data_IF_571225505079
#
_entry.id   IF_571225505079
#
_cell.length_a   1.000
_cell.length_b   1.000
_cell.length_c   1.000
_cell.angle_alpha   90.00
_cell.angle_beta   90.00
_cell.angle_gamma   90.00
#
_symmetry.space_group_name_H-M   'P 1'
#
loop_
_entity.id
_entity.type
_entity.pdbx_description
1 polymer ?
#
# COMPACT_ATOMS: atom_id res chain seq x y z
N UNK A 1 8.36 -2.19 -36.51
CA UNK A 1 8.08 -1.24 -35.83
C UNK A 1 6.70 -1.17 -35.40
N UNK A 2 6.06 -2.11 -35.90
CA UNK A 2 4.77 -2.57 -35.79
C UNK A 2 4.00 -3.93 -34.64
N UNK A 3 5.18 -4.93 -34.60
CA UNK A 3 4.76 -5.70 -33.55
C UNK A 3 4.47 -5.28 -31.57
N UNK A 4 5.32 -4.30 -31.86
CA UNK A 4 5.29 -3.64 -30.12
C UNK A 4 3.77 -3.51 -29.91
N UNK A 5 3.31 -2.59 -30.82
CA UNK A 5 1.81 -1.80 -30.44
C UNK A 5 1.01 -2.89 -30.78
N UNK A 6 1.14 -3.90 -31.05
CA UNK A 6 -0.69 -4.98 -31.47
C UNK A 6 -0.33 -5.65 -29.55
N UNK A 7 0.95 -5.82 -29.27
CA UNK A 7 1.31 -6.62 -27.94
C UNK A 7 0.46 -5.98 -26.83
N UNK A 8 0.71 -4.03 -26.73
CA UNK A 8 0.77 -3.47 -25.70
C UNK A 8 -1.19 -3.50 -25.83
N UNK A 9 -1.62 -3.25 -26.82
CA UNK A 9 -3.28 -3.02 -27.29
C UNK A 9 -4.07 -3.90 -26.24
N UNK A 10 -3.21 -5.74 -26.81
CA UNK A 10 -3.95 -6.98 -26.40
C UNK A 10 -3.86 -6.70 -25.00
N UNK A 11 -2.62 -6.43 -24.31
CA UNK A 11 -2.54 -6.25 -23.18
C UNK A 11 -3.19 -5.91 -22.13
N UNK A 12 -4.11 -4.39 -22.62
CA UNK A 12 -4.57 -3.39 -22.52
C UNK A 12 -6.13 -4.04 -22.42
N UNK A 13 -6.61 -4.86 -23.65
CA UNK A 13 -7.98 -5.48 -23.50
C UNK A 13 -8.08 -6.64 -22.43
N UNK A 14 -6.76 -7.29 -22.19
CA UNK A 14 -7.05 -8.51 -21.28
C UNK A 14 -7.22 -7.86 -19.94
N UNK A 15 -6.51 -7.14 -19.54
CA UNK A 15 -6.41 -5.89 -18.55
C UNK A 15 -7.73 -5.61 -18.33
N UNK A 16 -8.28 -4.89 -19.20
CA UNK A 16 -9.97 -3.98 -19.21
C UNK A 16 -11.17 -5.25 -18.73
N UNK A 17 -10.63 -6.65 -19.28
CA UNK A 17 -11.84 -7.84 -18.71
C UNK A 17 -11.42 -7.90 -17.74
N UNK A 18 -9.99 -8.11 -17.03
CA UNK A 18 -10.16 -8.80 -15.89
C UNK A 18 -10.44 -7.70 -14.71
N UNK A 19 -10.29 -6.53 -15.18
CA UNK A 19 -10.94 -5.29 -14.50
C UNK A 19 -12.08 -5.58 -14.32
N UNK A 20 -13.08 -5.57 -15.35
CA UNK A 20 -14.50 -5.95 -15.20
C UNK A 20 -14.98 -6.94 -14.33
N UNK A 21 -14.05 -8.45 -14.53
CA UNK A 21 -14.22 -9.55 -13.86
C UNK A 21 -14.03 -9.34 -12.23
N UNK A 22 -13.22 -8.67 -11.84
CA UNK A 22 -12.87 -7.97 -10.40
C UNK A 22 -13.77 -7.11 -9.92
N UNK A 23 -14.29 -6.27 -10.44
CA UNK A 23 -15.32 -5.06 -10.18
C UNK A 23 -16.44 -6.04 -9.71
N UNK A 24 -17.04 -6.85 -10.93
CA UNK A 24 -17.97 -7.63 -10.04
C UNK A 24 -18.30 -8.72 -9.08
N UNK A 25 -16.87 -9.38 -8.82
CA UNK A 25 -16.31 -10.31 -7.76
C UNK A 25 -16.49 -8.71 -6.44
N UNK A 26 -16.09 -7.69 -6.41
CA UNK A 26 -15.99 -6.73 -5.39
C UNK A 26 -17.68 -6.41 -4.92
N UNK A 27 -18.25 -5.56 -6.27
CA UNK A 27 -20.01 -5.86 -5.88
C UNK A 27 -20.28 -6.71 -5.62
N UNK A 28 -20.64 -8.32 -6.25
CA UNK A 28 -20.74 -9.76 -5.90
C UNK A 28 -20.56 -9.72 -4.29
N UNK A 29 -19.62 -8.91 -3.87
CA UNK A 29 -18.85 -9.92 -2.00
C UNK A 29 -19.74 -8.35 -1.21
N UNK A 30 -19.96 -6.63 -2.01
CA UNK A 30 -20.53 -6.11 -1.10
C UNK A 30 -21.83 -6.17 -1.12
N UNK A 31 -22.71 -6.64 -1.96
CA UNK A 31 -23.93 -6.95 -2.14
C UNK A 31 -24.13 -8.26 -1.29
N UNK A 32 -23.48 -9.36 -1.02
CA UNK A 32 -23.21 -10.35 0.39
C UNK A 32 -23.02 -9.83 1.60
N UNK A 33 -22.44 -8.83 1.78
CA UNK A 33 -22.41 -8.14 3.25
C UNK A 33 -23.42 -7.25 3.60
N UNK A 34 -23.80 -6.58 2.57
CA UNK A 34 -25.13 -6.02 2.78
C UNK A 34 -26.29 -6.59 3.21
N UNK A 35 -26.25 -7.96 2.73
CA UNK A 35 -27.55 -9.08 3.10
C UNK A 35 -27.58 -9.94 4.39
N UNK A 36 -25.96 -9.23 5.50
CA UNK A 36 -25.84 -10.18 6.70
C UNK A 36 -26.72 -9.66 7.71
N UNK A 37 -27.30 -10.41 8.66
CA UNK A 37 -28.33 -9.87 9.72
C UNK A 37 -26.99 -9.51 10.73
N UNK A 38 -26.99 -8.15 11.49
CA UNK A 38 -26.22 -7.76 12.29
C UNK A 38 -25.66 -8.90 13.59
N UNK A 39 -26.82 -9.77 13.93
CA UNK A 39 -26.73 -10.72 14.89
C UNK A 39 -25.41 -12.00 14.51
N UNK A 40 -25.50 -11.94 13.22
CA UNK A 40 -24.54 -12.95 13.10
C UNK A 40 -23.65 -12.76 12.00
N UNK A 41 -22.43 -11.67 12.44
CA UNK A 41 -21.12 -11.56 12.25
C UNK A 41 -20.59 -12.68 12.47
N UNK A 42 -20.26 -13.56 11.36
CA UNK A 42 -19.90 -14.87 11.21
C UNK A 42 -18.21 -15.22 10.40
N UNK A 43 -18.36 -15.91 10.31
CA UNK A 43 -17.07 -16.45 9.51
C UNK A 43 -17.09 -15.78 7.70
N UNK A 44 -18.75 -15.58 7.63
CA UNK A 44 -18.78 -15.24 6.23
C UNK A 44 -18.72 -13.67 6.10
N UNK A 45 -18.88 -12.72 6.85
CA UNK A 45 -18.43 -11.37 6.60
C UNK A 45 -17.16 -11.33 7.06
N UNK A 46 -16.03 -11.94 7.25
CA UNK A 46 -14.55 -11.76 7.17
C UNK A 46 -14.49 -12.36 5.89
N UNK A 47 -14.56 -13.69 5.47
CA UNK A 47 -14.62 -13.94 3.92
C UNK A 47 -14.85 -12.50 2.98
N UNK A 48 -15.99 -12.08 3.28
CA UNK A 48 -16.64 -11.25 2.22
C UNK A 48 -15.60 -10.06 2.41
N UNK A 49 -15.41 -9.97 3.37
CA UNK A 49 -14.04 -8.31 3.61
C UNK A 49 -12.56 -9.08 3.06
N UNK A 50 -12.15 -10.64 3.37
CA UNK A 50 -11.58 -10.74 2.76
C UNK A 50 -11.23 -10.88 1.02
N UNK A 51 -12.66 -11.31 -0.10
CA UNK A 51 -12.73 -11.22 -1.07
C UNK A 51 -12.89 -10.00 -1.25
N UNK A 52 -13.15 -9.38 -0.78
CA UNK A 52 -13.22 -7.26 -0.85
C UNK A 52 -11.86 -6.58 -1.11
N UNK A 53 -11.07 -7.04 -0.21
CA UNK A 53 -9.82 -6.83 -0.17
C UNK A 53 -8.72 -7.24 -0.93
N UNK A 54 -8.55 -9.34 -1.33
CA UNK A 54 -8.19 -9.30 -2.12
C UNK A 54 -8.21 -8.86 -3.74
N UNK A 55 -10.10 -8.43 -4.09
CA UNK A 55 -10.27 -8.13 -5.25
C UNK A 55 -9.74 -6.73 -5.80
N UNK A 56 -9.46 -5.67 -4.71
CA UNK A 56 -8.89 -4.56 -4.70
C UNK A 56 -7.61 -4.70 -4.90
N UNK A 57 -6.86 -5.66 -4.15
CA UNK A 57 -5.53 -5.75 -4.24
C UNK A 57 -5.00 -6.30 -5.76
N UNK A 58 -5.38 -7.10 -6.49
CA UNK A 58 -5.48 -7.60 -7.93
C UNK A 58 -6.13 -6.41 -8.37
N UNK A 59 -7.26 -5.53 -8.48
CA UNK A 59 -7.64 -4.31 -9.66
C UNK A 59 -6.39 -3.31 -9.44
N UNK A 60 -5.46 -2.51 -8.35
CA UNK A 60 -4.76 -2.23 -8.37
C UNK A 60 -3.39 -2.80 -8.51
N UNK A 61 -2.77 -3.85 -8.86
CA UNK A 61 -2.15 -4.49 -9.59
C UNK A 61 -2.80 -4.34 -10.89
N UNK A 62 -3.18 -4.65 -11.06
CA UNK A 62 -3.58 -4.45 -12.85
C UNK A 62 -3.97 -3.21 -13.47
N UNK A 63 -4.21 -2.31 -12.50
CA UNK A 63 -4.07 -0.73 -12.84
C UNK A 63 -2.95 -0.09 -13.21
N UNK A 64 -1.65 -1.15 -12.71
CA UNK A 64 0.15 -0.47 -12.66
C UNK A 64 0.53 -1.12 -14.09
N UNK A 65 0.15 -2.51 -14.58
CA UNK A 65 0.18 -3.35 -15.58
C UNK A 65 -0.09 -2.67 -16.69
N UNK A 66 -1.36 -1.61 -17.00
CA UNK A 66 -1.52 -0.85 -18.09
C UNK A 66 -0.77 0.10 -18.68
N UNK A 67 0.26 0.48 -17.22
CA UNK A 67 0.77 1.37 -17.20
C UNK A 67 0.32 2.58 -16.66
N UNK A 68 1.27 3.69 -16.26
CA UNK A 68 0.33 4.69 -15.14
C UNK A 68 -0.31 6.00 -16.29
N UNK A 69 -1.04 5.30 -17.22
CA UNK A 69 -2.43 5.82 -17.40
C UNK A 69 -3.52 5.48 -17.29
N UNK A 70 -4.04 4.07 -16.74
CA UNK A 70 -5.24 3.72 -16.24
C UNK A 70 -5.90 4.29 -14.86
N UNK A 71 -5.10 4.69 -13.87
CA UNK A 71 -5.05 5.26 -13.12
C UNK A 71 -5.20 6.98 -12.90
N UNK A 72 -4.92 7.19 -13.98
CA UNK A 72 -5.15 8.74 -14.37
C UNK A 72 -6.21 9.67 -14.96
N UNK A 73 -6.75 8.36 -15.58
CA UNK A 73 -7.66 8.45 -17.33
C UNK A 73 -9.19 8.19 -16.25
N UNK A 74 -9.22 7.84 -15.31
CA UNK A 74 -10.72 7.76 -14.14
C UNK A 74 -10.56 8.66 -12.83
N UNK A 75 -10.34 9.84 -13.10
CA UNK A 75 -10.50 10.84 -11.57
C UNK A 75 -11.41 11.01 -11.20
N UNK A 76 -12.36 10.15 -11.39
CA UNK A 76 -14.02 9.76 -10.66
C UNK A 76 -13.26 8.88 -9.65
N UNK A 77 -12.41 8.32 -9.53
CA UNK A 77 -11.90 6.99 -8.03
C UNK A 77 -10.75 7.66 -7.33
N UNK A 78 -9.56 8.69 -7.11
CA UNK A 78 -9.43 9.11 -6.41
C UNK A 78 -10.44 9.88 -5.49
N UNK A 79 -10.71 10.12 -4.09
CA UNK A 79 -11.55 11.03 -3.70
C UNK A 79 -10.54 11.17 -2.36
N UNK A 80 -9.88 12.01 -2.32
CA UNK A 80 -8.70 12.52 -1.14
C UNK A 80 -9.54 12.98 -0.14
N UNK A 81 -10.32 12.83 1.06
CA UNK A 81 -10.78 13.51 2.09
C UNK A 81 -10.26 13.59 3.19
N UNK A 82 -10.15 14.65 4.01
CA UNK A 82 -10.29 14.51 5.31
C UNK A 82 -9.90 12.95 6.08
N UNK A 83 -8.91 12.43 6.92
CA UNK A 83 -8.53 10.99 7.18
C UNK A 83 -7.73 11.07 8.16
N UNK A 84 -8.23 10.34 9.20
CA UNK A 84 -7.44 9.92 10.65
C UNK A 84 -6.37 8.76 10.09
N UNK A 85 -5.07 8.77 9.91
CA UNK A 85 -4.30 7.86 9.66
C UNK A 85 -3.90 6.70 10.24
N UNK A 86 -4.24 7.28 12.04
CA UNK A 86 -3.95 6.35 13.22
C UNK A 86 -5.24 5.18 12.75
N UNK A 87 -6.32 5.59 12.09
CA UNK A 87 -7.28 4.43 12.23
C UNK A 87 -7.25 3.56 10.83
N UNK A 88 -6.44 3.77 9.92
CA UNK A 88 -6.17 3.37 9.04
C UNK A 88 -4.72 2.41 9.10
N UNK A 89 -3.49 2.52 9.98
CA UNK A 89 -2.93 1.97 11.01
C UNK A 89 -3.60 0.89 11.21
N UNK A 90 -3.91 1.09 12.46
CA UNK A 90 -4.86 0.06 13.20
C UNK A 90 -5.39 -1.27 12.53
N UNK A 91 -5.99 -1.15 11.17
CA UNK A 91 -6.62 -1.77 10.25
C UNK A 91 -5.43 -2.63 9.80
N UNK A 92 -4.47 -2.13 9.08
CA UNK A 92 -2.90 -2.56 8.50
C UNK A 92 -2.52 -3.62 9.16
N UNK A 93 -2.32 -2.95 10.85
CA UNK A 93 -1.72 -4.26 11.43
C UNK A 93 -2.38 -5.09 12.00
N UNK A 94 -4.13 -4.92 12.05
CA UNK A 94 -4.47 -6.27 12.21
C UNK A 94 -4.98 -7.12 11.51
N UNK A 95 -4.31 -6.51 10.18
CA UNK A 95 -3.88 -7.48 9.20
C UNK A 95 -3.04 -8.49 9.07
N UNK A 96 -1.91 -7.99 9.78
CA UNK A 96 -0.61 -7.89 9.41
C UNK A 96 -0.51 -9.00 10.87
N UNK A 97 -1.24 -9.04 11.87
CA UNK A 97 -0.31 -9.52 13.03
C UNK A 97 -0.82 -10.83 13.17
N UNK A 98 -1.26 -12.24 12.62
CA UNK A 98 -1.42 -13.03 12.32
C UNK A 98 0.00 -13.89 11.70
N UNK A 99 0.65 -12.71 10.73
CA UNK A 99 2.03 -13.54 10.12
C UNK A 99 3.45 -12.57 10.91
N UNK A 100 3.20 -11.87 11.73
CA UNK A 100 4.34 -11.19 12.90
C UNK A 100 4.05 -12.03 13.98
N UNK A 101 3.06 -12.70 14.28
CA UNK A 101 2.60 -13.40 15.64
C UNK A 101 3.07 -14.61 15.28
N UNK A 102 3.17 -15.24 13.96
CA UNK A 102 3.78 -16.66 13.17
C UNK A 102 5.43 -16.39 13.08
N UNK A 103 6.04 -15.37 12.75
CA UNK A 103 7.51 -14.64 12.88
C UNK A 103 7.99 -14.57 14.11
N UNK A 104 6.86 -14.47 15.49
CA UNK A 104 7.67 -13.52 16.75
C UNK A 104 7.94 -12.53 16.83
N UNK A 105 7.92 -11.56 15.31
CA UNK A 105 8.10 -9.91 15.26
C UNK A 105 8.14 -9.38 16.18
N UNK A 106 8.83 -8.13 17.13
CA UNK A 106 8.37 -7.05 17.76
C UNK A 106 8.38 -5.68 16.89
N UNK A 107 6.56 -5.33 17.04
CA UNK A 107 6.33 -4.18 16.31
C UNK A 107 6.40 -2.86 17.74
N UNK A 108 7.01 -2.03 16.66
CA UNK A 108 7.32 -0.97 17.86
C UNK A 108 5.86 0.61 17.27
N UNK A 109 5.21 0.79 18.06
CA UNK A 109 4.91 2.32 17.54
C UNK A 109 4.82 3.47 17.91
N UNK A 110 5.48 4.45 16.83
CA UNK A 110 5.73 5.84 17.43
C UNK A 110 4.95 6.87 16.80
N UNK A 111 3.78 7.16 17.36
CA UNK A 111 2.87 7.87 17.00
C UNK A 111 2.47 9.06 18.13
N UNK A 112 2.29 9.80 17.47
CA UNK A 112 1.76 11.36 18.38
C UNK A 112 0.67 10.59 18.62
N UNK A 113 -0.14 11.34 19.87
CA UNK A 113 -1.49 11.28 20.28
C UNK A 113 -2.31 12.13 19.45
N UNK A 114 -1.84 13.56 19.37
CA UNK A 114 -2.39 14.70 18.91
C UNK A 114 -2.31 14.64 16.63
N UNK A 115 -2.15 14.10 15.76
CA UNK A 115 -2.19 13.20 14.74
C UNK A 115 -2.93 14.94 13.35
N UNK A 116 -2.37 15.84 12.90
CA UNK A 116 -3.85 16.23 12.04
C UNK A 116 -3.91 15.06 10.97
N UNK A 117 -5.74 15.44 10.64
CA UNK A 117 -5.96 14.67 9.81
C UNK A 117 -5.14 14.86 8.52
N UNK A 118 -5.05 14.25 7.40
CA UNK A 118 -4.34 13.80 6.50
C UNK A 118 -5.22 14.23 5.19
N UNK A 119 -5.05 14.63 3.69
CA UNK A 119 -5.95 14.71 2.97
C UNK A 119 -5.09 13.52 2.09
N UNK A 120 -6.09 12.36 2.15
CA UNK A 120 -5.58 11.18 1.48
C UNK A 120 -7.23 10.56 0.92
N UNK A 121 -6.91 9.36 0.07
CA UNK A 121 -7.82 8.60 -0.45
C UNK A 121 -7.90 7.32 0.76
N UNK A 122 -8.12 6.49 1.43
CA UNK A 122 -8.16 5.90 2.77
C UNK A 122 -7.31 4.45 2.03
N UNK A 123 -8.04 4.32 1.00
CA UNK A 123 -7.75 2.61 0.53
C UNK A 123 -6.39 2.97 -0.34
N UNK A 124 -6.19 3.77 -0.35
CA UNK A 124 -4.84 4.08 -1.43
C UNK A 124 -3.93 4.15 -0.50
N UNK A 125 -4.25 4.89 0.68
CA UNK A 125 -3.59 5.23 2.40
C UNK A 125 -2.92 3.61 2.37
N UNK A 126 -4.50 3.07 2.84
CA UNK A 126 -4.20 1.70 3.44
C UNK A 126 -3.18 0.76 2.48
N UNK A 127 -3.35 0.59 1.04
CA UNK A 127 -2.64 -0.16 0.28
C UNK A 127 -1.10 0.50 0.38
N UNK A 128 -0.55 1.75 0.36
CA UNK A 128 0.31 2.12 0.51
C UNK A 128 1.07 1.67 1.84
N UNK A 129 0.42 1.53 3.12
CA UNK A 129 1.06 0.65 4.90
C UNK A 129 1.35 -0.88 4.04
N UNK A 130 -0.09 -1.11 3.81
CA UNK A 130 0.32 -2.47 3.02
C UNK A 130 1.59 -3.21 2.77
N UNK A 131 1.99 -2.48 1.78
CA UNK A 131 3.10 -2.80 0.91
C UNK A 131 4.08 -2.24 1.56
N UNK A 132 4.08 -1.55 2.50
CA UNK A 132 5.64 -1.12 2.63
C UNK A 132 5.68 -1.84 4.64
N UNK A 133 4.59 -2.11 5.41
CA UNK A 133 4.72 -3.20 6.72
C UNK A 133 4.61 -4.16 6.07
N UNK A 134 3.92 -4.84 5.03
CA UNK A 134 4.08 -6.55 4.56
C UNK A 134 5.24 -6.79 4.13
N UNK A 135 6.01 -5.69 3.09
CA UNK A 135 7.43 -5.59 3.14
C UNK A 135 8.36 -6.00 4.54
N UNK A 136 8.08 -4.72 5.29
CA UNK A 136 8.95 -5.13 6.60
C UNK A 136 8.89 -6.51 7.51
N UNK A 137 7.41 -6.70 7.55
CA UNK A 137 7.48 -8.45 8.13
C UNK A 137 7.93 -9.45 7.04
N UNK A 138 8.07 -9.05 5.83
CA UNK A 138 8.84 -10.46 5.36
C UNK A 138 9.90 -10.40 5.10
N UNK A 139 11.14 -9.23 5.14
CA UNK A 139 12.49 -9.20 4.99
C UNK A 139 12.87 -9.09 6.72
N UNK A 140 12.19 -9.28 7.24
CA UNK A 140 12.71 -9.02 8.56
C UNK A 140 12.39 -10.82 9.20
N UNK A 141 13.82 -10.83 10.25
CA UNK A 141 13.83 -12.46 10.09
C UNK A 141 13.08 -12.71 11.33
N UNK A 142 12.94 -13.92 11.69
CA UNK A 142 11.99 -14.53 12.86
C UNK A 142 12.63 -13.58 14.26
N UNK A 143 12.20 -13.29 15.29
CA UNK A 143 12.48 -12.51 16.13
C UNK A 143 12.64 -11.35 16.01
N UNK A 144 12.90 -10.50 15.02
CA UNK A 144 12.97 -9.05 14.05
C UNK A 144 12.27 -7.89 14.98
N UNK A 145 12.51 -6.84 14.55
CA UNK A 145 11.93 -5.57 15.11
C UNK A 145 11.88 -4.89 13.62
N UNK A 146 10.38 -3.94 13.97
CA UNK A 146 9.60 -3.62 13.03
C UNK A 146 9.19 -2.16 13.71
N UNK A 147 9.43 -0.99 13.03
CA UNK A 147 8.96 0.13 13.55
C UNK A 147 8.08 1.08 12.72
N UNK A 148 6.71 1.44 13.37
CA UNK A 148 6.01 2.55 12.61
C UNK A 148 6.14 3.55 13.17
N UNK A 149 6.65 4.67 12.67
CA UNK A 149 6.81 6.07 13.41
C UNK A 149 6.17 7.07 12.20
N UNK A 150 5.74 8.34 12.95
CA UNK A 150 4.99 9.61 11.85
C UNK A 150 5.31 10.33 12.70
N UNK A 151 6.11 11.72 11.90
CA UNK A 151 6.23 13.00 12.82
C UNK A 151 5.60 14.29 11.65
N UNK A 152 5.65 15.12 12.16
CA UNK A 152 4.88 16.38 11.16
C UNK A 152 6.11 17.30 10.81
N UNK A 153 6.71 16.86 9.67
CA UNK A 153 7.66 17.85 9.02
C UNK A 153 6.84 19.49 8.07
N UNK A 154 6.69 20.55 8.44
CA UNK A 154 6.21 21.46 8.03
C UNK A 154 4.53 21.44 7.85
N UNK A 155 3.37 21.31 6.84
CA UNK A 155 3.21 21.33 6.00
C UNK A 155 2.75 19.56 5.62
N UNK A 156 3.27 18.67 5.61
CA UNK A 156 3.33 17.38 5.50
C UNK A 156 3.13 16.64 6.99
N UNK A 157 2.95 15.04 6.91
CA UNK A 157 3.54 14.14 7.80
C UNK A 157 4.19 13.54 7.12
N UNK A 158 5.28 12.93 7.71
CA UNK A 158 6.18 11.60 7.49
C UNK A 158 5.97 10.83 8.32
N UNK A 159 5.86 9.31 7.28
CA UNK A 159 5.23 8.55 7.92
C UNK A 159 6.60 7.30 7.03
N UNK A 160 7.31 6.84 8.48
CA UNK A 160 8.35 5.91 8.44
C UNK A 160 7.90 4.41 8.65
N UNK A 161 8.31 3.39 8.20
CA UNK A 161 8.71 2.24 8.08
C UNK A 161 10.04 1.30 8.45
N UNK A 162 10.77 1.35 9.57
CA UNK A 162 11.65 1.03 9.98
C UNK A 162 11.84 -0.44 10.40
N UNK A 163 12.50 -1.38 9.64
CA UNK A 163 12.96 -3.14 9.89
C UNK A 163 14.69 -3.10 10.44
N UNK A 164 14.43 -3.88 11.19
CA UNK A 164 16.25 -4.62 10.87
C UNK A 164 15.90 -5.67 10.05
N UNK A 165 15.95 -5.73 8.98
CA UNK A 165 15.77 -7.35 7.73
C UNK A 165 17.10 -6.94 7.52
N UNK A 166 17.06 -7.85 6.21
CA UNK A 166 18.43 -8.00 5.28
C UNK A 166 18.78 -6.53 4.66
N UNK A 167 17.91 -5.68 4.60
CA UNK A 167 18.33 -4.27 4.28
C UNK A 167 18.95 -4.28 2.48
N UNK A 168 18.86 -3.58 2.01
CA UNK A 168 19.01 -3.11 0.43
C UNK A 168 20.67 -2.51 0.41
N UNK A 169 21.38 -3.23 -1.26
CA UNK A 169 22.40 -2.71 -1.50
C UNK A 169 22.15 -1.10 -1.40
N UNK A 170 23.34 -0.10 -1.68
CA UNK A 170 23.38 1.08 -1.89
C UNK A 170 23.05 0.71 -3.42
N UNK A 171 23.24 0.65 -4.22
CA UNK A 171 22.99 0.78 -6.27
C UNK A 171 22.41 0.31 -6.31
N UNK A 172 21.00 -0.26 -5.66
CA UNK A 172 19.49 -1.51 -5.68
C UNK A 172 18.50 -0.41 -5.37
N UNK A 173 19.03 0.82 -4.05
CA UNK A 173 17.78 1.20 -3.65
C UNK A 173 16.99 2.45 -4.71
N UNK A 174 17.76 3.25 -5.44
CA UNK A 174 16.51 3.64 -6.44
C UNK A 174 15.85 3.08 -7.18
N UNK A 175 16.30 1.58 -7.65
CA UNK A 175 15.72 1.16 -8.49
C UNK A 175 14.24 -0.16 -7.87
N UNK A 176 14.32 -0.31 -6.38
CA UNK A 176 13.46 -0.97 -5.62
C UNK A 176 12.11 -0.41 -5.97
N UNK A 177 12.15 1.02 -6.63
CA UNK A 177 10.52 1.65 -6.62
C UNK A 177 9.81 1.44 -8.46
N UNK A 178 11.22 0.70 -8.98
CA UNK A 178 10.90 -0.08 -10.32
C UNK A 178 10.06 -0.93 -10.46
N UNK A 179 8.60 -1.12 -11.68
CA UNK A 179 8.02 -2.34 -11.63
C UNK A 179 9.23 -3.45 -12.33
N UNK A 180 8.71 -4.39 -11.56
CA UNK A 180 9.10 -5.73 -11.69
C UNK A 180 10.72 -5.83 -11.49
N UNK A 181 11.18 -4.73 -10.63
CA UNK A 181 12.54 -4.66 -9.64
C UNK A 181 12.46 -5.95 -8.52
N UNK A 182 13.53 -6.52 -8.22
CA UNK A 182 13.63 -7.26 -7.28
C UNK A 182 15.11 -7.33 -6.99
N UNK A 183 15.72 -7.25 -5.70
CA UNK A 183 16.90 -7.21 -5.04
C UNK A 183 17.22 -8.54 -5.38
N UNK A 184 18.68 -8.73 -5.98
CA UNK A 184 19.52 -9.97 -6.77
C UNK A 184 19.40 -10.63 -5.51
N UNK A 185 19.98 -10.55 -4.47
CA UNK A 185 19.99 -11.44 -2.89
C UNK A 185 18.82 -12.08 -2.57
N UNK A 186 17.17 -11.41 -2.81
CA UNK A 186 15.56 -11.93 -2.93
C UNK A 186 15.72 -12.78 -4.10
N UNK A 187 16.34 -12.52 -5.53
CA UNK A 187 15.46 -13.34 -6.78
C UNK A 187 15.40 -14.60 -6.22
N UNK A 188 14.74 -15.19 -6.76
CA UNK A 188 14.13 -16.58 -6.84
C UNK A 188 13.78 -17.53 -5.07
N UNK A 189 14.15 -16.60 -4.24
CA UNK A 189 13.59 -16.84 -3.24
C UNK A 189 12.34 -17.12 -2.90
N UNK A 190 11.85 -17.99 -1.96
CA UNK A 190 10.17 -18.21 -1.50
C UNK A 190 9.67 -16.80 -0.81
N UNK A 191 10.45 -15.87 -0.78
CA UNK A 191 10.02 -14.55 -0.51
C UNK A 191 10.23 -13.39 -1.42
N UNK A 192 10.24 -13.74 -2.59
CA UNK A 192 10.52 -13.03 -3.79
C UNK A 192 9.16 -12.69 -4.11
N UNK A 193 8.90 -11.23 -4.14
CA UNK A 193 7.63 -11.00 -4.60
C UNK A 193 7.21 -10.63 -6.35
N UNK A 194 6.35 -10.54 -6.48
CA UNK A 194 6.52 -9.65 -8.30
C UNK A 194 7.06 -8.62 -9.05
N UNK A 195 7.84 -7.94 -7.69
CA UNK A 195 8.00 -6.55 -7.91
C UNK A 195 7.48 -5.56 -7.88
N UNK A 196 6.29 -6.06 -7.76
CA UNK A 196 5.05 -4.17 -8.45
C UNK A 196 4.99 -3.54 -7.22
N UNK A 197 5.00 -3.91 -5.37
CA UNK A 197 4.23 -3.21 -4.66
C UNK A 197 5.04 -1.94 -4.46
N UNK A 198 6.15 -1.97 -4.15
CA UNK A 198 6.75 -0.82 -4.30
C UNK A 198 6.30 0.39 -5.48
N UNK A 199 6.80 -0.05 -6.35
CA UNK A 199 6.42 0.92 -7.48
C UNK A 199 4.85 1.63 -7.70
N UNK A 200 3.60 0.48 -7.04
CA UNK A 200 2.79 0.96 -6.71
C UNK A 200 2.68 2.18 -5.42
N UNK A 201 3.04 1.67 -4.50
CA UNK A 201 2.83 2.61 -3.37
C UNK A 201 3.56 3.75 -3.78
N UNK A 202 4.50 4.31 -4.36
CA UNK A 202 5.41 5.12 -5.16
C UNK A 202 4.17 6.09 -5.93
N UNK A 203 3.51 5.41 -7.07
CA UNK A 203 2.45 6.08 -8.08
C UNK A 203 1.32 6.14 -7.09
N UNK A 204 0.87 6.00 -5.78
CA UNK A 204 -0.08 6.28 -4.82
C UNK A 204 0.20 7.83 -4.02
N UNK A 205 1.17 7.17 -3.55
CA UNK A 205 1.91 8.18 -2.76
C UNK A 205 2.17 9.55 -3.50
N UNK A 206 2.61 9.57 -5.26
CA UNK A 206 2.83 10.57 -5.84
C UNK A 206 1.48 10.79 -6.12
N UNK A 207 0.32 9.93 -6.30
CA UNK A 207 -1.04 10.64 -6.43
C UNK A 207 -1.36 11.99 -5.73
N UNK A 208 -1.08 11.35 -4.58
CA UNK A 208 -1.48 12.05 -3.16
C UNK A 208 -0.61 13.81 -3.32
N UNK A 209 0.07 13.70 -4.18
CA UNK A 209 1.34 15.19 -4.24
C UNK A 209 2.40 14.68 -2.97
N UNK A 210 2.58 13.42 -2.57
CA UNK A 210 3.71 13.28 -1.65
C UNK A 210 5.07 12.69 -2.72
N UNK A 211 6.01 12.43 -1.68
CA UNK A 211 7.08 11.53 -1.81
C UNK A 211 7.73 10.51 -1.20
N UNK A 212 8.21 8.93 -1.99
CA UNK A 212 8.15 8.48 -0.80
C UNK A 212 9.97 7.81 -0.95
N UNK A 213 10.60 7.38 -0.50
CA UNK A 213 12.15 7.27 -0.32
C UNK A 213 12.56 5.95 0.78
N UNK A 214 13.39 5.56 0.52
CA UNK A 214 13.98 4.50 1.09
C UNK A 214 15.75 5.22 1.50
N UNK A 215 15.70 4.34 3.01
CA UNK A 215 17.42 4.51 3.26
C UNK A 215 17.68 2.79 4.07
N UNK A 216 18.45 2.53 3.54
CA UNK A 216 19.09 1.04 3.99
C UNK A 216 20.52 1.04 3.97
N UNK A 217 21.18 0.02 4.53
CA UNK A 217 22.40 -0.61 4.69
C UNK A 217 22.46 -2.36 5.10
N UNK A 218 22.89 -2.93 3.72
CA UNK A 218 22.83 -4.33 3.48
C UNK A 218 23.26 -4.60 4.92
N UNK A 219 22.41 -6.18 5.23
CA UNK A 219 23.10 -6.50 7.04
C UNK A 219 22.32 -5.77 7.42
N UNK A 220 21.47 -4.74 7.95
CA UNK A 220 21.52 -4.09 8.82
C UNK A 220 19.63 -3.58 8.75
N UNK A 221 18.97 -3.52 7.97
CA UNK A 221 17.99 -3.27 8.12
C UNK A 221 17.19 -2.28 6.71
N UNK A 222 16.19 -1.66 6.72
CA UNK A 222 15.27 -0.35 5.97
C UNK A 222 14.80 0.31 6.44
N UNK A 223 14.64 1.72 6.10
CA UNK A 223 13.49 2.72 6.56
C UNK A 223 13.10 3.12 5.01
N UNK A 224 11.48 2.93 5.00
CA UNK A 224 10.69 3.24 3.69
C UNK A 224 9.79 4.17 4.33
N UNK A 225 10.31 5.87 3.80
CA UNK A 225 9.56 6.79 4.05
C UNK A 225 8.66 7.27 3.04
N UNK A 226 7.65 8.10 3.06
CA UNK A 226 6.89 8.87 2.73
C UNK A 226 6.14 10.31 3.64
N UNK A 227 6.09 11.37 2.52
CA UNK A 227 5.37 12.50 3.04
C UNK A 227 3.56 11.82 2.63
N UNK A 228 2.25 12.74 3.54
CA UNK A 228 1.55 12.74 2.88
C UNK A 228 0.66 14.50 3.28
N UNK A 229 0.26 15.14 2.43
CA UNK A 229 0.00 16.69 3.00
C UNK A 229 -1.18 16.45 3.85
N UNK A 230 -0.93 17.24 4.76
CA UNK A 230 -2.11 17.32 6.10
C UNK A 230 -3.51 18.09 4.95
N UNK A 231 -4.61 17.96 5.82
CA UNK A 231 -6.19 18.11 5.30
C UNK A 231 -5.48 19.58 6.49
N UNK A 232 -5.15 20.92 5.39
CA UNK A 232 -5.50 22.09 6.13
C UNK A 232 -6.55 22.38 6.02
N UNK A 233 -7.39 23.14 7.04
CA UNK A 233 -8.32 23.85 7.24
C UNK A 233 -8.16 25.09 7.42
N UNK A 234 -7.97 25.98 6.20
CA UNK A 234 -8.09 26.95 6.34
C UNK A 234 -9.00 27.76 6.67
N UNK A 235 -8.95 28.28 8.14
CA UNK A 235 -10.07 29.11 8.85
C UNK A 235 -9.77 30.52 8.26
N UNK A 236 -10.66 30.61 7.43
CA UNK A 236 -11.04 31.96 7.32
C UNK A 236 -11.31 33.08 8.25
N UNK A 237 -10.46 34.32 8.35
CA UNK A 237 -10.46 35.02 8.88
C UNK A 237 -11.07 35.68 8.52
N UNK A 238 -12.39 35.63 9.00
CA UNK A 238 -13.25 36.96 8.91
C UNK A 238 -12.80 38.11 9.19
N UNK A 239 -11.95 38.95 8.44
CA UNK A 239 -12.05 40.21 8.79
C UNK A 239 -13.07 41.38 8.85
#
# INVERSE_FOLDING_TARGET
MTQNNQSLHLTDAIMHELKTSLTAIIVSAELLAAQLNPEEKSVLDRLIQSIIRNARSIDSRLSILSGAEGLLLDNSKFQPKPVNISEIIQDVLSQLYPEIQKRSQNIIIDIPDDLPAVRADSQYLEQILLTLMGNAVKFTGNEGRIKLSIYREGLALIVQVSDNGIGIPEKEQQLVFQPYYQVKQVKGTTNAGQGLGLAIAKLLVELHGGKIWVESIFGQGSTFSFTLPMAVTIESSSN
#
